data_IF_106838762661
#
_entry.id   IF_106838762661
#
_cell.length_a   1.000
_cell.length_b   1.000
_cell.length_c   1.000
_cell.angle_alpha   90.00
_cell.angle_beta   90.00
_cell.angle_gamma   90.00
#
_symmetry.space_group_name_H-M   'P 1'
#
loop_
_entity.id
_entity.type
_entity.pdbx_description
1 polymer ?
#
# COMPACT_ATOMS: atom_id res chain seq x y z
N UNK A 1 22.94 -13.54 -4.03
CA UNK A 1 22.54 -14.42 -5.30
C UNK A 1 21.77 -15.59 -4.86
N UNK A 2 22.15 -16.83 -4.56
CA UNK A 2 21.99 -17.73 -4.23
C UNK A 2 20.44 -18.24 -3.55
N UNK A 3 20.32 -17.16 -2.25
CA UNK A 3 19.42 -16.73 -1.66
C UNK A 3 18.20 -16.47 -2.74
N UNK A 4 18.16 -15.55 -3.56
CA UNK A 4 17.25 -15.10 -4.61
C UNK A 4 16.65 -16.18 -5.82
N UNK A 5 17.87 -17.26 -5.74
CA UNK A 5 17.01 -18.28 -6.00
C UNK A 5 17.12 -19.71 -5.39
N UNK A 6 16.46 -19.34 -4.54
CA UNK A 6 16.17 -20.60 -3.39
C UNK A 6 15.48 -21.49 -3.75
N UNK A 7 15.92 -23.09 -3.56
CA UNK A 7 15.96 -24.11 -4.03
C UNK A 7 16.19 -24.53 -5.77
N UNK A 8 16.87 -23.30 -6.72
CA UNK A 8 17.00 -23.80 -8.21
C UNK A 8 18.47 -23.15 -7.96
N UNK A 9 19.40 -24.19 -8.79
CA UNK A 9 20.97 -24.25 -8.79
C UNK A 9 21.18 -22.90 -10.21
N UNK A 10 21.86 -22.82 -9.62
CA UNK A 10 22.96 -20.82 -10.42
C UNK A 10 24.23 -21.86 -10.63
N UNK A 11 24.46 -21.46 -11.96
CA UNK A 11 25.38 -21.88 -12.98
C UNK A 11 26.50 -21.85 -12.50
N UNK A 12 27.60 -22.33 -12.60
CA UNK A 12 28.75 -21.81 -12.12
C UNK A 12 29.69 -20.55 -13.17
N UNK A 13 29.06 -20.65 -14.09
CA UNK A 13 29.31 -19.12 -14.94
C UNK A 13 28.61 -18.28 -14.82
N UNK A 14 27.43 -18.35 -14.04
CA UNK A 14 26.79 -16.99 -14.26
C UNK A 14 26.97 -16.24 -12.84
N UNK A 15 27.69 -16.99 -11.62
CA UNK A 15 28.35 -16.94 -10.39
C UNK A 15 29.58 -16.47 -11.11
N UNK A 16 30.45 -17.07 -11.89
CA UNK A 16 31.25 -16.15 -12.25
C UNK A 16 31.41 -15.19 -12.71
N UNK A 17 30.27 -14.91 -13.91
CA UNK A 17 30.52 -13.36 -14.46
C UNK A 17 29.89 -12.55 -13.48
N UNK A 18 29.03 -12.76 -12.39
CA UNK A 18 28.70 -11.64 -11.60
C UNK A 18 29.70 -11.32 -10.79
N UNK A 19 30.64 -12.02 -10.19
CA UNK A 19 31.56 -11.86 -9.72
C UNK A 19 32.92 -11.10 -9.99
N UNK A 20 32.50 -11.66 -11.26
CA UNK A 20 34.33 -11.38 -11.87
C UNK A 20 34.13 -11.00 -13.74
N UNK A 21 33.06 -10.59 -13.91
CA UNK A 21 33.03 -10.17 -15.27
C UNK A 21 33.83 -10.35 -16.22
N UNK A 22 34.10 -9.44 -16.80
CA UNK A 22 35.07 -9.73 -18.16
C UNK A 22 36.88 -10.09 -17.37
N UNK A 23 36.86 -10.02 -15.96
CA UNK A 23 38.27 -10.00 -15.25
C UNK A 23 38.20 -11.85 -15.00
N UNK A 24 37.42 -12.52 -15.22
CA UNK A 24 37.47 -13.80 -15.08
C UNK A 24 38.42 -14.63 -16.06
N UNK A 25 39.09 -15.05 -15.15
CA UNK A 25 40.33 -15.78 -15.23
C UNK A 25 41.12 -17.08 -15.25
N UNK A 26 41.69 -18.07 -15.99
CA UNK A 26 41.69 -19.43 -15.89
C UNK A 26 41.73 -20.17 -14.88
N UNK A 27 42.03 -19.57 -13.67
CA UNK A 27 41.47 -20.27 -11.99
C UNK A 27 40.18 -19.52 -11.37
N UNK A 28 38.97 -19.09 -11.97
CA UNK A 28 38.58 -18.60 -11.11
C UNK A 28 36.97 -19.83 -10.66
N UNK A 29 37.01 -20.76 -11.63
CA UNK A 29 36.06 -22.21 -11.55
C UNK A 29 37.28 -22.52 -9.73
N UNK A 30 38.39 -22.45 -9.25
CA UNK A 30 38.58 -22.98 -8.44
C UNK A 30 38.99 -22.33 -7.09
N UNK A 31 38.51 -20.88 -7.76
CA UNK A 31 38.59 -19.75 -6.60
C UNK A 31 37.16 -20.00 -5.77
N UNK A 32 36.57 -20.28 -7.01
CA UNK A 32 34.67 -20.01 -6.52
C UNK A 32 34.64 -21.01 -5.86
N UNK A 33 35.19 -22.32 -5.78
CA UNK A 33 34.79 -23.89 -5.50
C UNK A 33 35.80 -23.55 -4.21
N UNK A 34 36.66 -23.07 -3.70
CA UNK A 34 37.41 -22.12 -2.46
C UNK A 34 36.08 -21.50 -1.87
N UNK A 35 35.57 -20.61 -2.13
CA UNK A 35 34.66 -19.69 -1.41
C UNK A 35 33.50 -20.48 -1.18
N UNK A 36 33.10 -21.65 -2.53
CA UNK A 36 31.95 -22.77 -1.58
C UNK A 36 32.10 -23.39 -0.54
N UNK A 37 33.20 -24.04 -0.69
CA UNK A 37 34.39 -24.66 0.43
C UNK A 37 34.42 -23.88 1.72
N UNK A 38 34.37 -22.93 1.91
CA UNK A 38 34.87 -21.69 3.02
C UNK A 38 33.50 -21.70 3.56
N UNK A 39 32.13 -21.40 2.89
CA UNK A 39 30.88 -21.10 3.21
C UNK A 39 30.09 -22.39 3.49
N UNK A 40 30.48 -24.07 2.56
CA UNK A 40 30.31 -24.55 3.55
C UNK A 40 30.56 -24.73 4.69
N UNK A 41 31.91 -24.73 5.58
CA UNK A 41 32.38 -24.98 6.75
C UNK A 41 31.64 -24.15 7.62
N UNK A 42 31.43 -22.73 6.89
CA UNK A 42 30.75 -22.03 8.29
C UNK A 42 29.30 -21.93 8.66
N UNK A 43 28.60 -22.53 7.31
CA UNK A 43 27.18 -23.10 7.65
C UNK A 43 26.63 -24.00 7.70
N UNK A 44 27.22 -25.31 7.52
CA UNK A 44 27.41 -26.82 8.12
C UNK A 44 28.51 -27.16 8.65
N UNK A 45 28.92 -27.15 9.82
CA UNK A 45 30.12 -27.59 10.28
C UNK A 45 29.57 -29.05 10.73
N UNK A 46 30.43 -29.85 10.38
CA UNK A 46 30.19 -31.46 10.68
C UNK A 46 29.89 -32.61 9.60
N UNK A 47 29.27 -31.84 8.65
CA UNK A 47 28.56 -32.56 7.82
C UNK A 47 28.57 -31.85 6.60
N UNK A 48 29.26 -32.25 5.31
CA UNK A 48 29.02 -31.56 4.30
C UNK A 48 27.92 -31.92 3.16
N UNK A 49 27.44 -33.23 2.84
CA UNK A 49 26.88 -33.75 1.98
C UNK A 49 25.17 -33.29 2.45
N UNK A 50 24.97 -33.33 3.60
CA UNK A 50 23.41 -33.10 3.93
C UNK A 50 22.94 -31.53 4.28
N UNK A 51 23.91 -30.64 4.20
CA UNK A 51 23.46 -29.06 4.26
C UNK A 51 22.95 -28.35 3.61
N UNK A 52 22.66 -27.28 4.03
CA UNK A 52 21.94 -26.54 3.30
C UNK A 52 22.43 -25.81 1.63
N UNK A 53 23.77 -25.97 1.56
CA UNK A 53 24.43 -25.23 0.29
C UNK A 53 24.99 -26.77 -0.63
N UNK A 54 24.36 -27.20 -1.54
CA UNK A 54 24.63 -28.16 -1.66
C UNK A 54 24.60 -27.88 -3.87
N UNK A 55 25.75 -29.29 -4.08
CA UNK A 55 26.53 -29.28 -5.67
C UNK A 55 24.91 -29.80 -6.31
N UNK A 56 24.60 -29.38 -7.65
CA UNK A 56 23.43 -29.77 -8.41
C UNK A 56 23.77 -29.20 -9.70
N UNK A 57 23.69 -29.87 -11.10
CA UNK A 57 23.57 -29.68 -12.07
C UNK A 57 24.28 -29.02 -12.99
N UNK A 58 25.33 -28.69 -12.41
CA UNK A 58 26.87 -28.12 -12.82
C UNK A 58 27.09 -26.59 -12.11
N UNK A 59 26.14 -26.19 -11.11
CA UNK A 59 26.22 -24.95 -10.33
C UNK A 59 25.86 -25.40 -8.62
N UNK A 60 25.54 -24.29 -7.63
CA UNK A 60 25.10 -24.66 -6.55
C UNK A 60 23.58 -24.01 -6.62
N UNK A 61 23.15 -24.82 -5.56
CA UNK A 61 21.24 -24.01 -4.75
C UNK A 61 21.23 -24.06 -3.55
N UNK A 62 20.84 -23.58 -2.68
CA UNK A 62 20.25 -23.41 -0.96
C UNK A 62 18.89 -24.22 -1.22
N UNK A 63 19.40 -25.43 -0.46
CA UNK A 63 17.39 -25.92 -0.01
C UNK A 63 16.72 -25.62 0.43
N UNK A 64 16.04 -24.85 -0.02
CA UNK A 64 14.87 -24.41 1.03
C UNK A 64 14.14 -24.97 2.13
N UNK A 65 14.44 -26.58 2.45
CA UNK A 65 13.94 -27.11 4.16
C UNK A 65 15.24 -26.73 4.88
N UNK A 66 15.88 -26.04 4.29
CA UNK A 66 16.96 -26.02 5.50
C UNK A 66 17.41 -24.73 5.75
N UNK A 67 16.82 -24.11 5.29
CA UNK A 67 17.31 -22.12 4.66
C UNK A 67 15.83 -21.51 5.02
N UNK A 68 16.26 -20.88 6.03
CA UNK A 68 14.31 -19.89 7.08
C UNK A 68 15.16 -18.32 6.27
N UNK A 69 14.46 -17.74 5.26
CA UNK A 69 14.51 -17.25 4.32
C UNK A 69 13.47 -16.05 4.40
N UNK A 70 12.88 -14.64 4.66
CA UNK A 70 12.28 -13.94 4.96
C UNK A 70 11.41 -13.30 3.69
N UNK A 71 12.55 -13.54 2.94
CA UNK A 71 11.87 -13.22 1.12
C UNK A 71 10.89 -14.46 1.09
N UNK A 72 11.07 -15.42 1.59
CA UNK A 72 10.33 -16.57 1.22
C UNK A 72 9.00 -16.61 2.24
N UNK A 73 9.29 -16.39 3.54
CA UNK A 73 7.98 -15.88 4.34
C UNK A 73 7.03 -14.71 3.75
N UNK A 74 8.09 -13.53 3.65
CA UNK A 74 7.05 -12.77 2.88
C UNK A 74 6.08 -12.80 2.10
N UNK A 75 6.59 -13.77 0.58
CA UNK A 75 6.15 -14.49 -0.58
C UNK A 75 4.78 -15.38 0.37
N UNK A 76 4.80 -16.34 1.01
CA UNK A 76 4.16 -17.27 1.89
C UNK A 76 2.60 -16.45 2.37
N UNK A 77 3.19 -15.45 3.69
CA UNK A 77 2.13 -14.52 3.79
C UNK A 77 1.30 -14.31 2.98
N UNK A 78 2.16 -13.71 2.06
CA UNK A 78 1.11 -12.98 1.23
C UNK A 78 0.18 -13.85 0.30
N UNK A 79 0.24 -15.12 0.32
CA UNK A 79 -0.53 -16.16 -0.38
C UNK A 79 -1.16 -16.44 0.16
N UNK A 80 -0.86 -16.90 1.66
CA UNK A 80 -2.18 -17.29 2.23
C UNK A 80 -2.80 -16.18 2.65
N UNK A 81 -2.94 -14.96 2.48
CA UNK A 81 -3.65 -13.98 2.56
C UNK A 81 -4.65 -13.89 1.57
N UNK A 82 -4.34 -14.47 0.71
CA UNK A 82 -5.27 -14.63 -0.95
C UNK A 82 -6.55 -15.59 -0.60
N UNK A 83 -6.47 -16.47 0.22
CA UNK A 83 -7.26 -17.57 0.71
C UNK A 83 -7.68 -17.12 2.19
N UNK A 84 -7.40 -16.36 2.38
CA UNK A 84 -8.33 -15.89 4.05
C UNK A 84 -9.32 -15.27 4.64
N UNK A 85 -9.81 -15.47 5.30
CA UNK A 85 -10.91 -14.36 5.86
C UNK A 85 -10.27 -12.62 5.85
N UNK A 86 -11.17 -11.92 5.78
CA UNK A 86 -10.60 -10.32 6.02
C UNK A 86 -9.37 -9.83 7.28
N UNK A 87 -9.84 -11.00 8.49
CA UNK A 87 -9.37 -10.10 9.44
C UNK A 87 -8.33 -11.17 9.49
N UNK A 88 -7.83 -12.57 9.10
CA UNK A 88 -7.06 -13.03 8.91
C UNK A 88 -6.16 -12.46 8.17
N UNK A 89 -6.27 -12.22 6.70
CA UNK A 89 -5.70 -11.73 5.74
C UNK A 89 -4.81 -10.18 5.91
N UNK A 90 -5.48 -9.89 6.50
CA UNK A 90 -4.73 -8.53 7.34
C UNK A 90 -3.77 -9.01 8.32
N UNK A 91 -4.06 -9.41 8.87
CA UNK A 91 -2.88 -9.59 9.94
C UNK A 91 -1.76 -10.54 9.61
N UNK A 92 -2.13 -11.68 8.35
CA UNK A 92 -0.71 -12.08 7.49
C UNK A 92 -0.20 -10.63 6.63
N UNK A 93 -1.15 -9.96 5.82
CA UNK A 93 -0.14 -8.71 5.26
C UNK A 93 0.02 -7.95 6.16
N UNK A 94 -0.26 -7.46 6.69
CA UNK A 94 0.38 -7.03 8.36
C UNK A 94 1.99 -7.27 8.39
N UNK A 95 1.96 -8.61 8.75
CA UNK A 95 3.50 -9.42 9.02
C UNK A 95 4.02 -9.33 8.02
N UNK A 96 3.49 -9.77 6.61
CA UNK A 96 4.56 -9.84 5.20
C UNK A 96 5.05 -8.16 5.23
N UNK A 97 4.35 -7.18 5.41
CA UNK A 97 4.63 -6.20 5.41
C UNK A 97 5.77 -5.67 6.51
N UNK A 98 5.53 -5.78 7.14
CA UNK A 98 7.29 -5.80 8.63
C UNK A 98 8.27 -6.45 8.17
N UNK A 99 8.24 -7.70 7.75
CA UNK A 99 9.26 -8.66 7.09
C UNK A 99 9.76 -7.79 5.62
N UNK A 100 9.36 -6.72 5.38
CA UNK A 100 9.90 -5.91 3.99
C UNK A 100 9.75 -4.75 4.18
N UNK A 101 9.89 -4.45 5.48
CA UNK A 101 10.01 -2.98 5.92
C UNK A 101 11.17 -2.47 5.36
N UNK A 102 12.57 -3.15 5.18
CA UNK A 102 13.60 -3.01 4.44
C UNK A 102 13.60 -2.89 3.19
N UNK A 103 14.83 -1.98 2.60
CA UNK A 103 14.83 -2.25 0.84
C UNK A 103 15.79 -3.64 0.92
N UNK A 104 15.27 -4.74 -0.24
CA UNK A 104 15.95 -6.15 -0.57
C UNK A 104 17.45 -6.22 -0.75
N UNK A 105 18.53 -6.38 -0.08
CA UNK A 105 19.65 -6.50 -0.24
C UNK A 105 20.41 -4.90 -0.26
N UNK A 106 19.56 -4.03 0.95
CA UNK A 106 20.12 -2.79 1.30
C UNK A 106 21.37 -2.20 1.56
N UNK A 107 22.46 -3.40 2.36
CA UNK A 107 23.44 -3.63 2.28
C UNK A 107 24.58 -3.37 0.87
N UNK A 108 23.99 -3.68 -0.11
CA UNK A 108 24.60 -4.24 -1.59
C UNK A 108 23.58 -2.97 -2.57
N UNK A 109 23.63 -2.09 -2.67
CA UNK A 109 22.92 -0.95 -3.31
C UNK A 109 23.66 -1.01 -4.74
N UNK A 110 25.20 -1.26 -4.83
CA UNK A 110 25.68 -0.97 -5.96
C UNK A 110 25.91 -2.58 -6.52
N UNK A 111 24.93 -3.27 -6.19
CA UNK A 111 24.99 -5.27 -7.28
C UNK A 111 23.94 -5.15 -8.02
N UNK A 112 24.15 -4.50 -9.47
CA UNK A 112 23.49 -4.38 -10.76
C UNK A 112 22.68 -6.07 -10.69
N UNK A 113 23.24 -7.09 -10.57
CA UNK A 113 22.51 -8.49 -10.27
C UNK A 113 21.73 -8.77 -9.78
N UNK A 114 21.14 -7.43 -8.91
CA UNK A 114 20.13 -7.79 -7.59
C UNK A 114 19.06 -6.92 -8.24
N UNK A 115 19.17 -6.20 -8.92
CA UNK A 115 18.16 -4.90 -9.43
C UNK A 115 16.80 -5.56 -9.95
N UNK A 116 16.76 -6.45 -10.99
CA UNK A 116 15.61 -7.52 -11.25
C UNK A 116 14.33 -7.58 -9.72
N UNK A 117 15.45 -8.73 -9.01
CA UNK A 117 14.96 -8.96 -7.51
C UNK A 117 14.80 -7.90 -6.96
N UNK A 118 15.13 -6.66 -6.65
CA UNK A 118 15.01 -5.74 -6.33
C UNK A 118 13.83 -4.81 -6.66
N UNK A 119 13.45 -4.90 -7.93
CA UNK A 119 12.39 -4.54 -9.17
C UNK A 119 10.91 -5.30 -8.49
N UNK A 120 11.13 -6.80 -8.79
CA UNK A 120 10.01 -7.45 -8.49
C UNK A 120 10.04 -7.85 -7.00
N UNK A 121 10.84 -7.55 -5.90
CA UNK A 121 10.12 -7.50 -4.80
C UNK A 121 9.51 -6.06 -4.38
N UNK A 122 9.77 -4.64 -5.12
CA UNK A 122 8.88 -3.73 -4.68
C UNK A 122 7.70 -3.78 -5.40
N UNK A 123 7.59 -4.72 -6.22
CA UNK A 123 5.83 -4.45 -6.73
C UNK A 123 5.21 -5.94 -6.38
N UNK A 124 6.18 -6.85 -6.00
CA UNK A 124 4.95 -7.69 -4.50
C UNK A 124 4.90 -6.94 -3.43
N UNK A 125 5.57 -5.77 -3.08
CA UNK A 125 5.56 -5.20 -1.68
C UNK A 125 4.54 -4.07 -1.89
N UNK A 126 4.25 -3.56 -3.09
CA UNK A 126 3.10 -2.32 -3.51
C UNK A 126 1.76 -3.26 -3.48
N UNK A 127 2.26 -4.73 -4.15
CA UNK A 127 0.27 -5.36 -4.23
C UNK A 127 0.09 -5.53 -3.10
N UNK A 128 1.16 -6.13 -1.74
CA UNK A 128 1.16 -6.93 -1.13
C UNK A 128 0.24 -5.53 0.22
N UNK A 129 0.74 -4.21 0.11
CA UNK A 129 0.08 -3.07 0.60
C UNK A 129 -1.12 -2.47 0.02
N UNK A 130 -1.57 -2.58 -1.56
CA UNK A 130 -2.70 -2.31 -1.76
C UNK A 130 -3.85 -3.24 -1.51
N UNK A 131 -3.65 -4.71 -1.06
CA UNK A 131 -4.31 -5.69 -0.72
C UNK A 131 -4.50 -5.45 0.70
N UNK A 132 -3.51 -4.76 1.55
CA UNK A 132 -3.78 -5.09 3.06
C UNK A 132 -4.74 -3.52 3.28
N UNK A 133 -4.68 -2.31 2.16
CA UNK A 133 -5.20 -1.14 2.20
C UNK A 133 -7.00 -1.82 1.86
N UNK A 134 -7.03 -2.48 0.90
CA UNK A 134 -8.45 -3.10 0.19
C UNK A 134 -8.98 -3.82 1.69
N UNK A 135 -8.09 -4.72 2.08
CA UNK A 135 -8.59 -5.19 3.42
C UNK A 135 -8.98 -4.37 4.49
N UNK A 136 -8.16 -3.33 4.70
CA UNK A 136 -8.64 -2.75 6.08
C UNK A 136 -9.85 -2.15 6.24
N UNK A 137 -10.07 -1.68 4.67
CA UNK A 137 -10.97 -0.79 3.76
C UNK A 137 -12.05 -1.89 4.35
N UNK A 138 -12.83 -2.97 3.95
CA UNK A 138 -13.50 -4.06 4.64
C UNK A 138 -14.28 -4.54 5.93
N UNK A 139 -12.91 -4.40 6.80
CA UNK A 139 -13.04 -4.38 8.19
C UNK A 139 -12.97 -3.24 8.76
N UNK A 140 -13.96 -1.81 7.79
CA UNK A 140 -14.35 -0.80 8.26
C UNK A 140 -12.66 0.22 9.49
N UNK A 141 -11.64 -0.47 8.89
CA UNK A 141 -10.37 0.51 9.45
C UNK A 141 -9.84 1.83 8.30
N UNK A 142 -10.52 2.21 8.04
CA UNK A 142 -10.44 3.35 7.03
C UNK A 142 -8.93 4.32 7.49
N UNK A 143 -8.71 4.89 8.48
CA UNK A 143 -7.25 5.37 8.62
C UNK A 143 -6.37 4.47 8.74
N UNK A 144 -6.31 2.76 8.73
CA UNK A 144 -5.23 2.11 8.55
C UNK A 144 -5.05 1.89 6.80
N UNK A 145 -6.33 1.80 5.91
CA UNK A 145 -6.48 1.53 4.39
C UNK A 145 -5.73 2.65 4.06
N UNK A 146 -6.17 4.28 4.39
CA UNK A 146 -5.74 5.48 3.90
C UNK A 146 -4.12 5.48 3.96
N UNK A 147 -3.17 5.07 5.08
CA UNK A 147 -2.11 4.68 4.95
C UNK A 147 -1.36 3.95 4.72
N UNK A 148 -1.43 2.41 4.20
CA UNK A 148 -1.08 1.27 3.18
C UNK A 148 -1.42 1.96 2.10
N UNK A 149 -2.36 2.48 1.48
CA UNK A 149 -2.46 3.07 0.23
C UNK A 149 -1.55 4.08 -0.30
N UNK A 150 -1.33 5.39 1.23
CA UNK A 150 -0.15 5.99 0.46
C UNK A 150 1.06 5.36 0.52
N UNK A 151 1.60 4.57 1.49
CA UNK A 151 2.81 3.70 0.90
C UNK A 151 2.73 3.16 -0.29
N UNK A 152 1.86 2.50 -0.58
CA UNK A 152 1.72 1.77 -2.38
C UNK A 152 2.19 2.91 -3.40
N UNK A 153 1.39 4.17 -3.00
CA UNK A 153 1.50 5.44 -3.78
C UNK A 153 2.91 6.05 -4.21
N UNK A 154 3.31 5.95 -2.44
CA UNK A 154 4.70 6.34 -2.44
C UNK A 154 5.71 5.57 -3.09
N UNK A 155 5.96 4.12 -3.20
CA UNK A 155 6.54 3.15 -3.51
C UNK A 155 6.69 3.13 -5.18
N UNK A 156 4.86 3.20 -5.97
CA UNK A 156 4.97 3.43 -7.33
C UNK A 156 3.59 3.90 -7.97
N UNK A 157 4.46 5.56 -7.88
CA UNK A 157 3.42 6.41 -8.53
C UNK A 157 2.42 6.34 -9.40
N UNK A 158 2.79 5.08 -10.46
CA UNK A 158 2.10 5.07 -12.29
C UNK A 158 1.20 3.90 -11.28
N UNK A 159 1.43 3.42 -10.27
CA UNK A 159 0.09 2.05 -10.02
C UNK A 159 -1.35 3.07 -9.55
N UNK A 160 -2.28 2.69 -10.91
CA UNK A 160 -3.65 3.21 -10.88
C UNK A 160 -4.58 2.43 -9.62
N UNK A 161 -4.19 1.18 -9.51
CA UNK A 161 -5.10 0.36 -8.52
C UNK A 161 -4.66 1.39 -7.00
N UNK A 162 -3.30 1.29 -6.97
CA UNK A 162 -3.26 2.54 -5.75
C UNK A 162 -3.67 3.42 -5.47
N UNK A 163 -3.89 4.43 -6.57
CA UNK A 163 -4.66 5.22 -6.34
C UNK A 163 -6.14 5.48 -6.30
N UNK A 164 -6.64 3.96 -7.05
CA UNK A 164 -8.18 3.89 -6.64
C UNK A 164 -8.34 3.46 -5.19
N UNK A 165 -7.65 3.13 -4.54
CA UNK A 165 -7.73 2.64 -3.32
C UNK A 165 -7.34 3.55 -2.15
N UNK A 166 -6.57 4.45 -2.27
CA UNK A 166 -6.61 5.69 -1.67
C UNK A 166 -7.46 6.39 -1.99
N UNK A 167 -8.11 7.03 -2.69
CA UNK A 167 -9.10 7.61 -2.97
C UNK A 167 -10.20 7.21 -2.48
N UNK A 168 -10.69 5.66 -2.64
CA UNK A 168 -11.64 5.16 -1.62
C UNK A 168 -11.49 5.01 -0.51
N UNK A 169 -10.44 4.84 0.14
CA UNK A 169 -10.26 5.20 1.67
C UNK A 169 -10.65 6.43 2.24
N UNK A 170 -10.23 7.28 1.34
CA UNK A 170 -10.35 8.75 1.79
C UNK A 170 -11.77 9.00 1.59
N UNK A 171 -12.68 8.62 0.70
CA UNK A 171 -13.96 8.34 0.80
C UNK A 171 -15.02 7.48 2.04
N UNK A 172 -14.09 6.51 2.50
CA UNK A 172 -14.65 5.52 3.62
C UNK A 172 -14.03 6.41 4.74
N UNK A 173 -13.20 7.15 4.81
CA UNK A 173 -13.01 8.22 6.12
C UNK A 173 -13.25 9.04 6.35
N UNK A 174 -14.31 9.83 5.86
CA UNK A 174 -14.81 11.01 5.53
C UNK A 174 -13.95 12.06 5.73
N UNK A 175 -13.05 11.95 4.26
CA UNK A 175 -12.47 13.02 4.36
C UNK A 175 -12.30 13.42 2.76
N UNK A 176 -13.19 14.06 1.95
CA UNK A 176 -13.37 14.10 0.58
C UNK A 176 -12.46 15.32 -0.04
N UNK A 177 -11.82 16.12 0.66
CA UNK A 177 -11.21 17.13 0.52
C UNK A 177 -9.85 16.37 0.06
N UNK A 178 -9.32 15.81 0.86
CA UNK A 178 -7.56 15.22 1.03
C UNK A 178 -8.01 13.67 -0.27
N UNK A 179 -9.59 13.26 -0.25
CA UNK A 179 -9.56 12.70 -1.96
C UNK A 179 -9.41 13.07 -3.10
N UNK A 180 -10.23 14.69 -3.12
CA UNK A 180 -10.23 15.37 -4.22
C UNK A 180 -8.43 15.58 -4.76
N UNK A 181 -7.72 15.97 -3.34
CA UNK A 181 -6.52 16.51 -3.82
C UNK A 181 -5.51 15.11 -4.06
N UNK A 182 -5.92 13.86 -3.89
CA UNK A 182 -5.54 12.78 -4.20
C UNK A 182 -5.51 12.39 -5.79
N UNK A 183 -6.81 12.89 -6.08
CA UNK A 183 -7.08 12.39 -7.54
C UNK A 183 -6.49 13.69 -8.37
N UNK A 184 -6.51 14.69 -8.10
CA UNK A 184 -5.84 15.54 -8.97
C UNK A 184 -4.37 15.83 -8.51
N UNK A 185 -3.77 14.93 -8.04
CA UNK A 185 -2.32 14.53 -7.73
C UNK A 185 -2.44 13.44 -8.98
N UNK A 186 -2.58 12.54 -8.43
CA UNK A 186 -2.83 11.52 -9.89
C UNK A 186 -2.74 11.57 -11.52
N UNK A 187 -4.11 12.28 -11.58
CA UNK A 187 -4.17 12.92 -12.77
C UNK A 187 -3.18 13.44 -13.30
N UNK A 188 -2.11 14.85 -12.50
CA UNK A 188 -1.22 15.37 -13.00
C UNK A 188 0.01 14.56 -13.01
N UNK A 189 0.05 13.40 -12.28
CA UNK A 189 1.26 12.30 -12.69
C UNK A 189 1.18 11.62 -14.14
N UNK A 190 0.16 10.92 -13.90
CA UNK A 190 -0.37 10.06 -15.48
C UNK A 190 -0.59 11.27 -16.66
N UNK A 191 -0.62 12.49 -16.49
CA UNK A 191 -0.97 13.22 -18.12
C UNK A 191 0.66 13.35 -18.18
N UNK A 192 1.09 13.78 -17.11
CA UNK A 192 2.78 14.15 -17.09
C UNK A 192 3.57 12.91 -17.95
N UNK A 193 3.89 12.26 -17.10
CA UNK A 193 4.04 11.08 -17.44
C UNK A 193 3.84 9.75 -18.00
N UNK A 194 2.48 9.04 -18.58
CA UNK A 194 1.77 8.37 -19.03
C UNK A 194 1.23 9.07 -20.36
N UNK A 195 0.59 10.84 -20.77
CA UNK A 195 -0.16 11.03 -21.50
C UNK A 195 -1.23 10.77 -21.26
N UNK A 196 -2.07 10.31 -20.16
CA UNK A 196 -2.92 9.48 -20.30
C UNK A 196 -4.11 9.88 -19.17
N UNK A 197 -5.40 10.23 -19.05
CA UNK A 197 -6.04 10.63 -18.09
C UNK A 197 -6.09 9.12 -17.04
N UNK A 198 -7.00 9.29 -15.77
CA UNK A 198 -6.97 8.12 -14.74
C UNK A 198 -8.20 7.34 -15.26
N UNK A 199 -8.37 5.97 -15.14
CA UNK A 199 -8.79 5.22 -15.80
C UNK A 199 -10.64 5.30 -14.78
N UNK A 200 -11.32 4.41 -15.63
CA UNK A 200 -13.06 4.40 -15.18
C UNK A 200 -12.96 4.43 -13.48
N UNK A 201 -12.22 3.52 -13.26
CA UNK A 201 -12.40 3.13 -11.92
C UNK A 201 -12.40 4.33 -10.21
N UNK A 202 -11.51 4.38 -10.82
CA UNK A 202 -10.50 5.33 -10.39
C UNK A 202 -11.47 7.40 -10.34
N UNK A 203 -12.27 7.54 -11.76
CA UNK A 203 -12.73 8.44 -12.14
C UNK A 203 -14.14 8.49 -11.39
N UNK A 204 -14.71 7.15 -11.33
CA UNK A 204 -15.89 6.67 -10.59
C UNK A 204 -15.43 7.56 -8.87
N UNK A 205 -14.62 6.66 -8.57
CA UNK A 205 -14.42 7.20 -7.16
C UNK A 205 -14.53 8.42 -7.04
N UNK A 206 -13.71 9.50 -7.49
CA UNK A 206 -14.04 11.23 -7.88
C UNK A 206 -15.08 11.50 -8.01
N UNK A 207 -15.94 10.80 -8.65
CA UNK A 207 -17.46 11.69 -8.52
C UNK A 207 -18.48 11.21 -7.13
N UNK A 208 -17.74 10.25 -6.62
CA UNK A 208 -18.63 9.83 -5.71
C UNK A 208 -18.28 11.09 -3.85
N UNK A 209 -17.11 11.26 -4.22
CA UNK A 209 -16.05 12.27 -3.14
C UNK A 209 -16.64 13.17 -3.57
N UNK A 210 -16.73 14.37 -5.06
CA UNK A 210 -17.81 15.37 -5.62
C UNK A 210 -19.36 15.50 -5.09
N UNK A 211 -20.09 14.40 -4.91
CA UNK A 211 -21.10 14.40 -4.19
C UNK A 211 -20.92 14.06 -2.62
N UNK A 212 -20.08 13.43 -2.02
CA UNK A 212 -19.94 13.73 -0.94
C UNK A 212 -20.04 14.82 -0.58
N UNK A 213 -18.95 15.24 -0.97
CA UNK A 213 -18.97 16.86 -0.58
C UNK A 213 -19.54 18.13 -0.75
N UNK A 214 -20.73 17.93 -1.95
CA UNK A 214 -21.09 18.45 -2.23
C UNK A 214 -22.59 18.47 -1.01
N UNK A 215 -23.04 17.28 -1.03
CA UNK A 215 -24.23 17.00 0.23
C UNK A 215 -23.99 17.75 1.26
N UNK A 216 -22.56 17.14 2.15
CA UNK A 216 -21.69 18.05 3.27
C UNK A 216 -22.13 19.76 3.07
N UNK A 217 -21.70 20.07 2.20
CA UNK A 217 -21.68 21.66 1.69
C UNK A 217 -23.31 22.72 1.73
N UNK A 218 -24.50 21.82 1.50
CA UNK A 218 -26.08 21.90 1.54
C UNK A 218 -26.44 21.73 2.75
N UNK A 219 -25.87 20.72 3.67
CA UNK A 219 -26.24 20.01 4.71
C UNK A 219 -25.61 21.40 6.13
N UNK A 220 -24.62 21.56 5.29
CA UNK A 220 -24.05 22.95 6.43
C UNK A 220 -24.89 23.83 6.38
N UNK A 221 -24.83 24.15 5.16
CA UNK A 221 -25.63 25.68 4.48
C UNK A 221 -27.25 25.97 5.45
N UNK A 222 -27.86 24.43 5.60
CA UNK A 222 -29.11 24.25 5.98
C UNK A 222 -28.72 24.84 7.44
N UNK A 223 -27.97 23.87 8.17
CA UNK A 223 -27.72 24.46 9.56
C UNK A 223 -26.95 25.99 10.06
N UNK A 224 -26.64 26.24 9.30
CA UNK A 224 -26.23 27.39 9.35
C UNK A 224 -27.40 27.85 9.23
N UNK A 225 -28.07 28.37 8.45
CA UNK A 225 -29.66 28.83 7.88
C UNK A 225 -30.41 28.75 9.37
N UNK A 226 -30.66 27.78 9.61
CA UNK A 226 -31.52 27.04 11.06
C UNK A 226 -31.14 27.97 12.14
N UNK A 227 -29.70 27.94 12.10
CA UNK A 227 -29.06 28.68 13.63
C UNK A 227 -29.04 30.30 13.45
N UNK A 228 -29.17 31.00 12.26
CA UNK A 228 -29.33 32.42 12.49
C UNK A 228 -30.46 32.81 12.67
N UNK A 229 -31.84 31.64 12.40
CA UNK A 229 -32.77 32.10 12.29
C UNK A 229 -33.48 31.73 13.44
N UNK A 230 -32.59 30.79 14.42
CA UNK A 230 -33.09 30.69 16.15
C UNK A 230 -32.45 32.13 16.68
N UNK A 231 -31.17 31.95 16.42
CA UNK A 231 -30.32 33.22 17.20
C UNK A 231 -31.59 34.48 17.15
N UNK A 232 -32.51 34.85 15.93
CA UNK A 232 -32.63 35.51 15.80
C UNK A 232 -34.24 35.93 16.20
N UNK A 233 -34.55 34.72 16.70
CA UNK A 233 -35.83 35.03 17.32
C UNK A 233 -35.87 34.79 18.67
N UNK A 234 -34.67 34.24 19.28
CA UNK A 234 -34.10 34.59 21.00
C UNK A 234 -33.61 35.69 20.85
N UNK A 235 -33.21 36.74 19.76
CA UNK A 235 -32.62 37.89 20.29
C UNK A 235 -33.69 39.31 20.46
N UNK A 236 -34.80 38.66 19.73
CA UNK A 236 -36.07 39.39 19.69
C UNK A 236 -35.91 41.04 18.50
N UNK A 237 -35.14 40.41 17.73
CA UNK A 237 -34.89 41.64 16.50
C UNK A 237 -35.42 40.92 15.78
N UNK A 238 -37.08 42.05 15.16
CA UNK A 238 -37.66 41.94 13.95
C UNK A 238 -37.17 41.71 12.84
N UNK A 239 -37.26 41.08 11.80
CA UNK A 239 -36.50 39.87 10.97
C UNK A 239 -36.47 41.30 9.87
N UNK A 240 -35.63 41.75 9.40
CA UNK A 240 -35.17 42.09 7.81
C UNK A 240 -35.64 40.95 7.00
N UNK A 241 -36.19 41.24 5.90
CA UNK A 241 -37.33 40.69 4.92
C UNK A 241 -36.53 40.05 4.16
N UNK A 242 -35.87 39.45 3.71
CA UNK A 242 -34.66 38.67 2.87
C UNK A 242 -34.63 37.28 2.85
N UNK A 243 -34.08 36.98 3.96
CA UNK A 243 -33.73 35.50 3.70
C UNK A 243 -34.11 33.79 4.75
N UNK A 244 -35.09 34.30 5.61
CA UNK A 244 -35.40 33.30 6.15
C UNK A 244 -36.96 32.78 5.51
N UNK A 245 -37.77 33.98 5.13
CA UNK A 245 -38.92 34.11 4.40
C UNK A 245 -38.59 33.29 3.38
N UNK A 246 -38.07 33.18 2.49
CA UNK A 246 -37.99 31.89 1.42
C UNK A 246 -37.75 31.08 1.25
N UNK A 247 -36.70 30.57 2.23
CA UNK A 247 -36.37 29.15 3.05
C UNK A 247 -37.70 28.38 3.63
N UNK A 248 -39.11 29.05 4.18
CA UNK A 248 -40.06 28.54 4.90
C UNK A 248 -39.86 27.80 5.92
N UNK A 249 -38.24 28.52 6.65
CA UNK A 249 -37.98 27.73 7.73
C UNK A 249 -39.05 28.00 9.03
N UNK A 250 -39.51 27.35 10.07
CA UNK A 250 -40.13 27.37 11.07
C UNK A 250 -39.74 27.21 12.75
N UNK A 251 -39.96 27.67 13.60
CA UNK A 251 -38.71 27.59 14.75
C UNK A 251 -38.68 25.73 15.15
N UNK A 252 -39.91 25.14 15.10
CA UNK A 252 -39.96 23.69 15.19
C UNK A 252 -38.74 23.00 13.96
N UNK A 253 -39.12 23.57 12.88
CA UNK A 253 -38.23 22.48 11.62
C UNK A 253 -36.87 23.37 11.42
N UNK A 254 -36.37 24.50 12.23
CA UNK A 254 -34.59 24.58 12.36
C UNK A 254 -33.92 24.11 13.74
N UNK A 255 -35.12 23.68 14.73
CA UNK A 255 -35.18 22.73 15.66
C UNK A 255 -34.25 21.08 15.42
N UNK A 256 -35.51 20.97 14.61
CA UNK A 256 -35.42 19.72 14.15
C UNK A 256 -33.85 19.13 12.86
N UNK A 257 -33.71 20.29 12.08
CA UNK A 257 -32.34 20.26 11.04
C UNK A 257 -30.67 20.09 12.82
N UNK A 258 -31.19 21.24 13.41
CA UNK A 258 -29.79 21.27 14.70
C UNK A 258 -29.79 20.18 15.28
N UNK A 259 -30.86 19.55 15.96
CA UNK A 259 -30.76 18.07 16.40
C UNK A 259 -30.34 17.15 16.29
N UNK A 260 -30.92 17.25 14.74
CA UNK A 260 -30.25 15.76 13.61
C UNK A 260 -29.11 16.20 13.27
N UNK A 261 -28.53 17.23 12.96
CA UNK A 261 -26.77 17.34 13.08
C UNK A 261 -26.04 17.28 14.25
N UNK A 262 -26.49 17.39 15.86
CA UNK A 262 -25.37 17.08 16.19
C UNK A 262 -25.71 16.24 16.75
N UNK A 263 -27.01 14.77 16.44
CA UNK A 263 -27.14 13.47 16.72
C UNK A 263 -26.02 13.18 16.15
N UNK A 264 -25.86 13.03 14.48
CA UNK A 264 -25.14 12.58 13.78
C UNK A 264 -23.65 12.83 14.13
N UNK A 265 -23.38 14.10 14.63
CA UNK A 265 -21.80 14.80 15.03
C UNK A 265 -21.17 13.90 16.21
N UNK A 266 -22.22 13.83 17.09
CA UNK A 266 -21.80 12.67 18.50
C UNK A 266 -22.01 11.64 18.21
N UNK A 267 -22.40 10.80 16.64
CA UNK A 267 -22.13 9.27 16.85
C UNK A 267 -21.30 9.40 15.78
N UNK A 268 -20.50 10.40 15.69
CA UNK A 268 -19.39 10.38 14.84
C UNK A 268 -17.48 10.32 15.48
N UNK A 269 -18.18 10.56 16.98
CA UNK A 269 -16.87 10.74 18.11
C UNK A 269 -16.83 9.60 18.92
#
# INVERSE_FOLDING_TARGET
>A
MLLLNLGNPVSKSRIIDILWGSSAGGGTVATLESYVSGIRRAIQPGNTKNGPLRTANGGYLLDPELVDLDLSKFRQLVRNASHASPEEAYALLADALELSADPLLGSELAADWADEARTRHLAERVAAQIHAAETAALLNRPTESVRLARAAVASDPLNERAWTVLVTAYELAGLPAEGLAAYARCRRIFDRDLGCAPGPALQAAHLRLLRQRAEADVELSEVMAALLYLGETLSGRRQPPGFAAEAGLTREHAGRIVDSFLQRARAAV
#
